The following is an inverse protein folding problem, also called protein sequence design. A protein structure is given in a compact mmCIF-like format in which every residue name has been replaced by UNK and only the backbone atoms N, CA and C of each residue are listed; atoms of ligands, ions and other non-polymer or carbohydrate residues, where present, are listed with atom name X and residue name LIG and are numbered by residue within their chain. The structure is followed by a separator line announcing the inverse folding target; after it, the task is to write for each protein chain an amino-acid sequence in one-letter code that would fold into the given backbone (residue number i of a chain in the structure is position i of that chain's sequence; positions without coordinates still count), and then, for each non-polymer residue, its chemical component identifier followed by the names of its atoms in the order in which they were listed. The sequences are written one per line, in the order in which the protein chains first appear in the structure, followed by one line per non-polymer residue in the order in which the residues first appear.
data_IF_883437270490
#
_entry.id   IF_883437270490
#
_cell.length_a   1.000
_cell.length_b   1.000
_cell.length_c   1.000
_cell.angle_alpha   90.00
_cell.angle_beta   90.00
_cell.angle_gamma   90.00
#
_symmetry.space_group_name_H-M   'P 1'
#
loop_
_entity.id
_entity.type
_entity.pdbx_description
1 polymer ?
#
# COMPACT_ATOMS: atom_id res chain seq x y z
N UNK A 1 -24.25 -0.68 -6.83
CA UNK A 1 -23.09 -0.59 -6.65
C UNK A 1 -22.53 -0.70 -5.64
N UNK A 2 -21.50 -1.19 -5.08
CA UNK A 2 -20.81 -0.64 -3.84
C UNK A 2 -19.77 -0.43 -3.37
N UNK A 3 -19.16 0.73 -2.23
CA UNK A 3 -18.07 1.34 -2.34
C UNK A 3 -17.35 1.27 -1.01
N UNK A 4 -16.08 0.51 -0.96
CA UNK A 4 -15.29 0.66 0.52
C UNK A 4 -14.36 1.11 0.21
N UNK A 5 -14.05 2.07 1.72
CA UNK A 5 -12.95 2.69 1.54
C UNK A 5 -11.59 2.30 2.27
N UNK A 6 -10.63 3.12 2.39
CA UNK A 6 -9.70 3.07 3.60
C UNK A 6 -9.00 4.28 3.46
N UNK A 7 -8.43 4.96 4.69
CA UNK A 7 -7.51 5.98 5.07
C UNK A 7 -6.68 5.63 6.07
N UNK A 8 -5.27 6.22 5.67
CA UNK A 8 -4.50 6.02 6.89
C UNK A 8 -3.29 7.00 6.97
N UNK A 9 -2.27 7.51 7.95
CA UNK A 9 -1.69 8.58 7.77
C UNK A 9 -0.71 7.96 8.89
N UNK A 10 0.56 8.23 8.56
CA UNK A 10 1.58 7.94 8.92
C UNK A 10 2.61 9.00 9.32
N UNK A 11 3.69 8.74 10.25
CA UNK A 11 4.66 10.02 11.00
C UNK A 11 6.05 9.24 9.97
N UNK A 12 6.53 10.09 9.40
CA UNK A 12 7.44 9.63 8.17
C UNK A 12 8.80 9.62 9.67
N UNK A 13 8.98 10.08 10.84
CA UNK A 13 10.02 10.29 12.32
C UNK A 13 9.56 8.43 12.44
N UNK A 14 8.49 7.88 12.42
CA UNK A 14 8.36 6.53 12.27
C UNK A 14 9.14 5.33 11.92
N UNK A 15 8.44 5.74 10.75
CA UNK A 15 9.04 4.93 9.31
C UNK A 15 10.54 4.64 9.49
N UNK A 16 11.30 6.54 9.47
CA UNK A 16 12.89 6.76 9.51
C UNK A 16 13.72 5.94 10.69
N UNK A 17 12.98 5.61 11.66
CA UNK A 17 12.99 4.98 13.02
C UNK A 17 13.72 3.47 12.94
N UNK A 18 12.45 2.90 12.32
CA UNK A 18 12.09 1.50 12.01
C UNK A 18 13.32 1.08 10.50
N UNK A 19 13.09 1.73 9.59
CA UNK A 19 14.52 1.26 8.76
C UNK A 19 15.61 1.72 9.38
N UNK A 20 16.19 3.23 9.82
CA UNK A 20 17.54 2.90 10.33
C UNK A 20 17.94 1.67 11.28
N UNK A 21 16.88 0.97 12.37
CA UNK A 21 17.09 -0.31 13.01
C UNK A 21 16.99 -2.04 12.55
N UNK A 22 16.18 -1.40 11.43
CA UNK A 22 16.07 -3.06 10.72
C UNK A 22 16.67 -3.23 8.99
N UNK A 23 16.46 -2.21 8.77
CA UNK A 23 17.11 -1.52 7.49
C UNK A 23 16.70 -2.46 6.33
N UNK A 24 17.57 -2.75 5.84
CA UNK A 24 16.58 -4.18 4.47
C UNK A 24 15.67 -4.81 4.76
N UNK A 25 15.69 -5.48 6.16
CA UNK A 25 15.10 -6.63 6.78
C UNK A 25 13.61 -5.86 6.52
N UNK A 26 13.47 -4.31 6.64
CA UNK A 26 12.43 -3.59 7.34
C UNK A 26 11.35 -3.77 5.97
N UNK A 27 12.49 -3.44 4.92
CA UNK A 27 11.71 -2.74 3.13
C UNK A 27 11.63 -4.66 2.78
N UNK A 28 12.30 -5.85 2.98
CA UNK A 28 11.95 -7.19 2.81
C UNK A 28 10.42 -7.28 2.82
N UNK A 29 9.75 -6.86 4.53
CA UNK A 29 8.61 -7.19 5.00
C UNK A 29 7.66 -6.06 4.19
N UNK A 30 8.20 -4.95 3.97
CA UNK A 30 6.67 -4.37 3.64
C UNK A 30 6.03 -4.23 1.94
N UNK A 31 7.21 -4.58 1.26
CA UNK A 31 7.13 -4.50 0.00
C UNK A 31 7.16 -5.72 -0.67
N UNK A 32 6.80 -5.68 -1.89
CA UNK A 32 6.29 -7.01 -3.00
C UNK A 32 8.25 -7.02 -3.11
N UNK A 33 8.05 -8.05 -4.12
CA UNK A 33 9.60 -8.35 -5.05
C UNK A 33 9.97 -7.24 -5.78
N UNK A 34 8.99 -7.29 -6.68
CA UNK A 34 8.95 -6.12 -7.69
C UNK A 34 9.03 -4.40 -6.78
N UNK A 35 8.70 -4.08 -5.76
CA UNK A 35 8.49 -2.94 -5.49
C UNK A 35 10.18 -2.46 -4.57
N UNK A 36 10.91 -4.04 -4.08
CA UNK A 36 12.02 -3.81 -3.61
C UNK A 36 12.74 -3.77 -4.49
N UNK A 37 13.01 -4.06 -5.48
CA UNK A 37 14.05 -3.74 -6.65
C UNK A 37 14.09 -2.49 -6.89
N UNK A 38 12.40 -1.93 -7.20
CA UNK A 38 12.37 -0.44 -7.59
C UNK A 38 12.94 0.22 -6.69
N UNK A 39 13.15 0.53 -5.13
CA UNK A 39 13.45 1.14 -3.92
C UNK A 39 14.78 0.76 -3.44
N UNK A 40 15.25 -0.14 -3.91
CA UNK A 40 16.61 -0.91 -3.25
C UNK A 40 17.74 0.56 -3.50
N UNK A 41 17.26 0.89 -4.74
CA UNK A 41 18.27 1.76 -5.43
C UNK A 41 18.16 3.03 -5.24
N UNK A 42 17.57 3.65 -4.11
CA UNK A 42 17.61 4.26 -3.17
C UNK A 42 18.43 4.24 -1.73
N UNK A 43 18.81 3.16 -1.62
CA UNK A 43 19.17 3.10 -0.35
C UNK A 43 20.11 3.88 0.13
N UNK A 44 20.42 4.60 -0.69
CA UNK A 44 22.05 5.54 0.11
C UNK A 44 20.86 7.05 0.31
N UNK A 45 19.43 6.91 0.09
CA UNK A 45 19.15 8.66 0.23
C UNK A 45 18.25 8.17 1.23
N UNK A 46 18.07 7.56 2.71
CA UNK A 46 17.43 7.83 3.56
C UNK A 46 16.09 8.49 3.64
N UNK A 47 16.39 9.53 3.05
CA UNK A 47 15.33 11.16 3.14
C UNK A 47 14.28 10.55 2.43
N UNK A 48 14.66 10.74 1.09
CA UNK A 48 14.45 9.87 -0.04
C UNK A 48 13.32 8.62 0.28
N UNK A 49 14.10 7.74 0.71
CA UNK A 49 13.33 6.40 1.10
C UNK A 49 12.83 6.26 2.18
N UNK A 50 12.83 7.09 3.19
CA UNK A 50 11.93 7.28 3.99
C UNK A 50 10.36 7.62 3.61
N UNK A 51 10.50 8.35 3.04
CA UNK A 51 9.34 9.21 1.91
C UNK A 51 8.61 8.08 1.02
N UNK A 52 9.55 7.45 0.74
CA UNK A 52 8.57 6.18 -0.41
C UNK A 52 8.28 5.57 0.31
N UNK A 53 8.87 4.55 1.24
CA UNK A 53 8.48 3.65 2.54
C UNK A 53 7.17 4.12 2.69
N UNK A 54 7.43 5.29 3.83
CA UNK A 54 5.94 5.78 4.35
C UNK A 54 4.81 5.93 3.38
N UNK A 55 5.18 6.57 2.42
CA UNK A 55 4.10 6.30 1.06
C UNK A 55 3.37 4.94 1.26
N UNK A 56 4.04 4.09 0.81
CA UNK A 56 3.95 2.58 0.39
C UNK A 56 3.08 2.37 1.71
N UNK A 57 3.62 2.25 3.19
CA UNK A 57 3.13 2.36 4.05
C UNK A 57 1.25 2.45 4.77
N UNK A 58 1.24 3.84 4.36
CA UNK A 58 0.16 4.40 4.73
C UNK A 58 -0.83 3.74 3.97
N UNK A 59 -0.79 3.28 2.56
CA UNK A 59 -1.01 2.74 1.39
C UNK A 59 -1.64 2.12 1.55
N UNK A 60 -0.72 0.81 2.20
CA UNK A 60 -1.22 -0.71 2.16
C UNK A 60 -1.79 -1.07 3.61
N UNK A 61 -1.88 0.13 4.34
CA UNK A 61 -2.48 -0.03 5.77
C UNK A 61 -4.24 0.54 5.23
N UNK A 62 -4.05 1.84 4.55
CA UNK A 62 -5.44 2.00 3.72
C UNK A 62 -6.18 0.78 2.68
N UNK A 63 -5.32 0.42 2.26
CA UNK A 63 -6.21 -0.58 1.64
C UNK A 63 -6.54 -2.20 2.52
N UNK A 64 -5.44 -2.13 3.21
CA UNK A 64 -6.24 -3.72 4.34
C UNK A 64 -7.44 -3.10 4.69
N UNK A 65 -7.49 -1.74 5.73
CA UNK A 65 -8.70 -1.01 6.21
C UNK A 65 -9.92 -1.25 5.03
N UNK A 66 -9.91 -0.93 3.95
CA UNK A 66 -10.64 -0.97 2.83
C UNK A 66 -11.09 -2.43 2.34
N UNK A 67 -10.53 -3.57 2.63
CA UNK A 67 -11.03 -4.38 2.80
C UNK A 67 -11.50 -5.29 4.52
N UNK A 68 -11.33 -4.34 5.31
CA UNK A 68 -12.57 -4.54 6.66
C UNK A 68 -11.00 -5.26 7.13
N UNK A 69 -10.06 -6.42 7.15
CA UNK A 69 -9.67 -7.04 8.18
C UNK A 69 -8.41 -6.71 8.48
N UNK A 70 -7.69 -5.01 8.09
CA UNK A 70 -6.40 -4.88 8.20
C UNK A 70 -6.03 -5.81 8.11
N UNK A 71 -4.44 -6.18 8.74
CA UNK A 71 -3.19 -6.94 8.71
C UNK A 71 -4.10 -8.63 9.01
N UNK A 72 -4.96 -8.96 9.20
CA UNK A 72 -5.57 -9.95 10.05
C UNK A 72 -5.60 -11.28 8.79
N UNK A 73 -6.20 -12.64 8.79
CA UNK A 73 -6.33 -13.60 8.17
C UNK A 73 -5.28 -13.83 7.22
N UNK A 74 -3.90 -13.07 7.48
CA UNK A 74 -2.95 -14.07 6.25
C UNK A 74 -2.68 -12.83 5.36
N UNK A 75 -3.27 -11.49 5.79
CA UNK A 75 -3.11 -10.40 4.36
C UNK A 75 -1.32 -9.84 5.15
N UNK A 76 -0.39 -10.14 4.26
CA UNK A 76 0.68 -9.12 4.61
C UNK A 76 1.02 -7.91 3.86
N UNK A 77 1.72 -7.04 4.14
CA UNK A 77 2.14 -5.83 3.23
C UNK A 77 3.06 -6.05 1.81
N UNK A 78 3.14 -7.17 1.92
CA UNK A 78 3.90 -7.96 0.85
C UNK A 78 3.10 -8.16 -0.15
N UNK A 79 1.86 -8.25 -0.31
CA UNK A 79 0.40 -8.36 -1.25
C UNK A 79 -0.12 -7.70 -1.48
N UNK A 80 0.39 -6.47 -1.34
CA UNK A 80 -0.32 -4.80 -1.61
C UNK A 80 1.00 -4.47 -2.18
N UNK A 81 0.54 -4.33 -3.66
CA UNK A 81 1.87 -3.79 -4.29
C UNK A 81 1.28 -2.65 -5.22
N UNK A 82 2.30 -1.46 -4.51
CA UNK A 82 2.33 -0.04 -5.39
C UNK A 82 3.39 0.41 -6.70
N UNK A 83 2.35 0.57 -7.43
CA UNK A 83 3.52 0.56 -8.90
C UNK A 83 3.06 2.05 -9.77
N UNK A 84 4.19 2.86 -9.67
CA UNK A 84 3.80 4.16 -9.93
C UNK A 84 3.66 4.24 -11.80
N UNK A 85 3.56 4.39 -12.29
CA UNK A 85 3.60 5.07 -13.92
C UNK A 85 4.40 5.98 -14.53
N UNK A 86 4.58 6.11 -15.40
CA UNK A 86 5.63 6.73 -16.27
C UNK A 86 5.56 8.25 -15.48
N UNK A 87 4.39 9.11 -15.04
CA UNK A 87 4.06 10.11 -14.66
C UNK A 87 4.10 10.49 -13.24
N UNK A 88 4.26 9.33 -12.53
CA UNK A 88 3.82 9.13 -11.01
C UNK A 88 3.50 8.56 -10.30
N UNK A 89 2.19 8.35 -10.80
CA UNK A 89 0.92 8.35 -10.55
C UNK A 89 0.79 6.99 -10.10
N UNK A 90 0.19 6.84 -9.00
CA UNK A 90 0.68 5.39 -7.88
C UNK A 90 -0.38 4.19 -8.54
N UNK A 91 -0.64 2.87 -8.46
CA UNK A 91 -1.71 1.95 -8.62
C UNK A 91 -1.54 0.94 -7.85
N UNK A 92 -2.30 -0.05 -7.43
CA UNK A 92 -2.52 -0.62 -6.15
C UNK A 92 -3.04 -1.94 -6.87
N UNK A 93 -2.34 -2.82 -6.97
CA UNK A 93 -2.25 -4.05 -6.80
C UNK A 93 -2.40 -5.11 -6.35
N UNK A 94 -3.51 -5.99 -5.81
CA UNK A 94 -4.03 -6.94 -4.60
C UNK A 94 -3.11 -8.53 -5.12
N UNK A 95 -2.64 -8.94 -4.45
CA UNK A 95 -1.66 -10.19 -4.59
C UNK A 95 -1.71 -11.19 -3.48
N UNK A 96 -1.65 -12.54 -3.81
CA UNK A 96 -1.28 -13.20 -2.62
C UNK A 96 -2.90 -13.52 -2.19
N UNK A 97 -2.55 -13.53 -0.83
CA UNK A 97 -4.31 -13.43 0.20
C UNK A 97 -5.18 -12.38 0.19
N UNK A 98 -3.97 -11.43 -0.02
CA UNK A 98 -5.16 -10.21 -0.33
C UNK A 98 -6.05 -10.34 -1.76
N UNK A 99 -5.25 -10.66 -2.69
CA UNK A 99 -6.46 -10.93 -4.09
C UNK A 99 -7.44 -11.79 -3.27
N UNK A 100 -7.10 -12.86 -2.88
CA UNK A 100 -8.55 -14.03 -2.49
C UNK A 100 -9.37 -13.21 -1.66
N UNK A 101 -9.17 -12.25 -0.47
CA UNK A 101 -10.15 -11.63 0.61
C UNK A 101 -11.07 -10.56 -0.77
N UNK A 102 -9.91 -10.18 -1.65
CA UNK A 102 -10.85 -8.82 -2.43
C UNK A 102 -11.81 -9.83 -3.63
N UNK A 103 -11.73 -10.93 -3.90
CA UNK A 103 -12.49 -11.68 -4.36
C UNK A 103 -13.85 -12.18 -3.17
N UNK A 104 -13.41 -12.40 -1.95
CA UNK A 104 -14.43 -12.73 -1.45
C UNK A 104 -15.31 -11.55 -1.29
N UNK A 105 -14.97 -10.33 -0.94
CA UNK A 105 -15.92 -9.33 -0.68
C UNK A 105 -16.06 -8.52 -1.87
N UNK A 106 -16.00 -8.83 -2.82
CA UNK A 106 -16.62 -8.69 -4.42
C UNK A 106 -17.97 -9.45 -4.27
N UNK A 107 -18.05 -10.73 -3.53
CA UNK A 107 -19.07 -11.47 -4.10
C UNK A 107 -20.12 -11.78 -5.24
N UNK A 108 -21.38 -11.25 -5.24
CA UNK A 108 -21.62 -11.34 -6.61
C UNK A 108 -21.50 -10.60 -7.26
N UNK A 109 -20.74 -9.53 -7.48
CA UNK A 109 -20.24 -8.30 -8.46
C UNK A 109 -19.80 -9.05 -9.05
N UNK A 110 -19.83 -8.29 -10.72
CA UNK A 110 -18.92 -9.26 -11.67
C UNK A 110 -17.40 -8.33 -11.87
N UNK A 111 -17.91 -7.01 -11.37
CA UNK A 111 -16.49 -6.15 -11.53
C UNK A 111 -16.10 -5.47 -10.74
N UNK A 112 -15.25 -4.69 -10.49
CA UNK A 112 -14.38 -3.64 -9.72
C UNK A 112 -13.62 -3.21 -9.95
N UNK A 113 -13.41 -1.73 -9.12
CA UNK A 113 -11.87 -0.63 -9.46
C UNK A 113 -11.61 -0.41 -8.63
N UNK A 114 -10.32 -0.11 -8.21
CA UNK A 114 -9.41 0.24 -7.52
C UNK A 114 -8.84 1.74 -7.79
N UNK A 115 -9.31 2.96 -6.68
CA UNK A 115 -8.27 4.17 -6.84
C UNK A 115 -7.50 4.18 -5.63
N UNK A 116 -6.48 4.85 -5.45
CA UNK A 116 -5.13 5.52 -4.43
C UNK A 116 -5.24 6.75 -4.92
N UNK A 117 -5.08 7.44 -3.86
CA UNK A 117 -4.48 8.75 -3.85
C UNK A 117 -3.66 8.74 -2.52
N UNK A 118 -2.86 9.41 -2.41
CA UNK A 118 -1.25 9.64 -1.49
C UNK A 118 -1.12 10.91 -1.32
N UNK A 119 -0.87 11.82 -0.51
CA UNK A 119 -0.42 13.00 -0.29
C UNK A 119 0.60 12.69 0.88
N UNK A 120 1.93 13.32 0.65
CA UNK A 120 2.68 13.54 1.76
C UNK A 120 3.31 14.83 1.82
N UNK A 121 3.48 15.58 3.13
CA UNK A 121 4.28 16.38 3.96
C UNK A 121 5.65 15.93 4.35
N UNK A 122 6.31 16.81 4.90
CA UNK A 122 7.37 16.48 5.49
C UNK A 122 7.40 15.69 6.35
N UNK A 123 6.65 15.47 7.71
CA UNK A 123 6.63 14.83 8.41
C UNK A 123 5.74 13.73 8.45
N UNK A 124 4.64 13.68 7.51
CA UNK A 124 3.69 13.05 7.54
C UNK A 124 3.05 12.37 6.21
N UNK A 125 3.01 11.12 5.53
CA UNK A 125 1.85 10.58 4.04
C UNK A 125 0.49 10.12 4.51
N UNK A 126 -0.09 10.92 4.11
CA UNK A 126 -2.00 10.22 3.63
C UNK A 126 -2.19 9.73 2.79
N UNK A 127 -3.31 8.06 2.57
CA UNK A 127 -3.30 7.63 1.91
C UNK A 127 -4.68 7.18 1.82
N UNK A 128 -5.55 7.46 0.94
CA UNK A 128 -7.26 6.69 0.64
C UNK A 128 -7.33 5.62 -0.17
N UNK A 129 -7.92 5.10 -0.29
CA UNK A 129 -8.31 3.78 -1.21
C UNK A 129 -9.37 3.76 -1.03
N UNK A 130 -10.15 3.74 -1.99
CA UNK A 130 -11.68 3.18 -2.71
C UNK A 130 -11.76 2.14 -3.52
N UNK A 131 -12.48 1.06 -3.35
CA UNK A 131 -12.55 -0.02 -4.10
C UNK A 131 -13.89 -0.22 -4.13
N UNK A 132 -14.13 0.14 -5.96
CA UNK A 132 -15.45 0.26 -5.87
C UNK A 132 -16.21 -1.54 -7.04
N UNK A 133 -17.75 -1.95 -6.68
CA UNK A 133 -17.80 -3.08 -7.12
C UNK A 133 -19.24 -2.95 -7.93
N UNK A 134 -19.54 -2.97 -9.20
CA UNK A 134 -20.72 -3.07 -10.54
C UNK A 134 -20.66 -4.01 -10.88
N UNK A 135 -21.83 -4.24 -11.71
CA UNK A 135 -22.45 -5.20 -12.74
C UNK A 135 -22.59 -4.92 -13.96
N UNK A 136 -21.89 -3.79 -14.60
CA UNK A 136 -22.37 -3.30 -15.61
C UNK A 136 -21.02 -3.77 -16.92
#
# INVERSE_FOLDING_TARGET
MRIINGTDIVERKRIRKILHRFGKRFMEKILSEKELKILIKFSKNNELLSEKLSNRFAAKEAAAKALGTGFTNGVRFSDLEIINDKLGKPSLYFLGRSKTLLKEVKSDYRNHGVTLSISSEKEYSVAFVSIYFFNA
#
